data_IF_072623037811
#
_entry.id   IF_072623037811
#
_cell.length_a   1.000
_cell.length_b   1.000
_cell.length_c   1.000
_cell.angle_alpha   90.00
_cell.angle_beta   90.00
_cell.angle_gamma   90.00
#
_symmetry.space_group_name_H-M   'P 1'
#
loop_
_entity.id
_entity.type
_entity.pdbx_description
1 polymer ?
#
# COMPACT_ATOMS: atom_id res chain seq x y z
N UNK A 1 17.43 9.49 -13.46
CA UNK A 1 17.81 10.97 -14.66
C UNK A 1 16.47 10.84 -15.83
N UNK A 2 16.33 12.13 -15.55
CA UNK A 2 15.21 12.37 -16.41
C UNK A 2 15.60 12.74 -17.93
N UNK A 3 14.95 12.68 -18.95
CA UNK A 3 15.26 12.58 -20.47
C UNK A 3 14.54 13.58 -20.83
N UNK A 4 14.92 15.05 -21.55
CA UNK A 4 14.17 16.26 -22.08
C UNK A 4 12.30 15.77 -21.46
N UNK A 5 12.60 15.59 -20.20
CA UNK A 5 11.03 16.14 -19.28
C UNK A 5 9.70 15.25 -19.86
N UNK A 6 10.22 13.99 -20.82
CA UNK A 6 9.24 12.86 -21.28
C UNK A 6 9.91 11.51 -20.82
N UNK A 7 11.00 11.43 -20.31
CA UNK A 7 11.59 9.56 -19.75
C UNK A 7 11.92 10.41 -18.16
N UNK A 8 12.17 9.06 -17.85
CA UNK A 8 12.68 8.82 -16.83
C UNK A 8 13.29 7.29 -16.97
N UNK A 9 14.88 7.29 -16.96
CA UNK A 9 15.67 6.23 -16.85
C UNK A 9 15.77 5.90 -15.23
N UNK A 10 15.85 4.47 -14.86
CA UNK A 10 16.65 4.39 -13.83
C UNK A 10 16.91 2.94 -14.41
N UNK A 11 18.32 3.03 -13.22
CA UNK A 11 19.37 2.40 -13.20
C UNK A 11 19.72 1.07 -12.07
N UNK A 12 19.49 -0.34 -12.43
CA UNK A 12 19.36 -1.05 -11.16
C UNK A 12 20.47 -1.06 -11.08
N UNK A 13 20.69 -0.67 -9.38
CA UNK A 13 22.30 -0.56 -8.79
C UNK A 13 22.98 -2.38 -8.03
N UNK A 14 21.48 -3.30 -7.58
CA UNK A 14 21.72 -4.23 -6.95
C UNK A 14 21.26 -5.40 -8.20
N UNK A 15 22.03 -5.60 -9.23
CA UNK A 15 21.61 -6.55 -10.28
C UNK A 15 21.33 -8.01 -9.50
N UNK A 16 19.78 -8.50 -9.81
CA UNK A 16 19.79 -9.87 -9.31
C UNK A 16 19.32 -10.63 -10.77
N UNK A 17 19.34 -11.73 -10.71
CA UNK A 17 19.06 -12.91 -11.75
C UNK A 17 17.45 -12.66 -11.40
N UNK A 18 16.53 -13.20 -12.90
CA UNK A 18 15.18 -13.42 -12.84
C UNK A 18 14.56 -12.42 -13.31
N UNK A 19 13.40 -12.49 -13.37
CA UNK A 19 12.15 -11.19 -13.44
C UNK A 19 12.49 -10.04 -12.21
N UNK A 20 12.47 -9.16 -12.25
CA UNK A 20 12.51 -8.04 -11.63
C UNK A 20 10.88 -7.40 -11.44
N UNK A 21 10.46 -7.46 -10.11
CA UNK A 21 8.97 -6.98 -10.07
C UNK A 21 8.59 -5.77 -10.31
N UNK A 22 9.24 -4.35 -10.43
CA UNK A 22 8.72 -3.38 -11.20
C UNK A 22 8.94 -3.32 -12.79
N UNK A 23 9.26 -4.06 -12.76
CA UNK A 23 9.24 -4.57 -14.99
C UNK A 23 8.36 -5.28 -15.15
N UNK A 24 7.67 -6.40 -14.39
CA UNK A 24 6.67 -7.10 -14.60
C UNK A 24 5.48 -6.12 -14.55
N UNK A 25 5.25 -5.73 -13.05
CA UNK A 25 4.53 -4.91 -12.61
C UNK A 25 4.03 -4.21 -13.88
N UNK A 26 5.21 -3.25 -13.87
CA UNK A 26 4.89 -1.86 -14.73
C UNK A 26 4.86 -2.42 -16.69
N UNK A 27 5.07 -3.71 -16.65
CA UNK A 27 4.55 -3.93 -18.28
C UNK A 27 3.31 -4.31 -18.27
N UNK A 28 3.14 -5.12 -17.19
CA UNK A 28 1.65 -5.68 -17.21
C UNK A 28 0.38 -4.53 -17.13
N UNK A 29 0.46 -3.58 -16.05
CA UNK A 29 -0.48 -2.39 -16.01
C UNK A 29 -0.62 -1.83 -16.69
N UNK A 30 0.87 -1.05 -17.78
CA UNK A 30 1.21 -0.57 -19.42
C UNK A 30 -0.27 -1.50 -20.03
N UNK A 31 0.47 -2.42 -20.31
CA UNK A 31 -0.57 -3.32 -21.39
C UNK A 31 -2.05 -3.14 -21.11
N UNK A 32 -2.65 -3.58 -19.81
CA UNK A 32 -3.28 -3.34 -19.22
C UNK A 32 -4.03 -1.44 -19.48
N UNK A 33 -3.55 -0.74 -20.04
CA UNK A 33 -3.66 0.63 -20.25
C UNK A 33 -4.22 1.29 -19.01
N UNK A 34 -3.61 0.70 -17.44
CA UNK A 34 -3.50 1.64 -16.24
C UNK A 34 -2.61 3.17 -16.42
N UNK A 35 -4.01 3.72 -16.40
CA UNK A 35 -2.99 5.11 -16.66
C UNK A 35 -2.57 5.78 -15.69
N UNK A 36 -2.80 5.57 -14.06
CA UNK A 36 -2.43 6.16 -12.79
C UNK A 36 -0.79 5.53 -12.46
N UNK A 37 -0.36 5.41 -13.15
CA UNK A 37 1.22 4.87 -13.22
C UNK A 37 2.23 5.42 -13.99
N UNK A 38 3.40 5.24 -13.92
CA UNK A 38 4.24 5.64 -15.14
C UNK A 38 4.50 4.79 -15.84
N UNK A 39 3.63 5.18 -17.23
CA UNK A 39 3.61 3.85 -18.29
C UNK A 39 5.36 3.13 -18.46
N UNK A 40 5.47 2.37 -19.02
CA UNK A 40 6.51 1.35 -19.25
C UNK A 40 7.05 1.85 -20.63
N UNK A 41 8.29 2.66 -20.89
CA UNK A 41 8.56 2.61 -22.27
C UNK A 41 9.69 1.54 -22.80
N UNK A 42 10.34 1.50 -21.78
CA UNK A 42 11.15 0.06 -22.25
C UNK A 42 12.33 -0.28 -21.27
N UNK A 43 12.89 -1.39 -21.41
CA UNK A 43 14.52 -1.80 -20.43
C UNK A 43 15.34 -2.63 -21.03
N UNK A 44 16.78 -2.82 -20.27
CA UNK A 44 17.66 -2.90 -21.17
C UNK A 44 18.11 -4.39 -20.01
N UNK A 45 18.38 -5.95 -20.35
CA UNK A 45 18.15 -6.41 -19.27
C UNK A 45 19.55 -7.42 -20.05
N UNK A 46 20.51 -8.06 -19.42
CA UNK A 46 21.71 -8.56 -19.82
C UNK A 46 21.47 -10.15 -19.88
N UNK A 47 21.89 -10.85 -20.49
CA UNK A 47 21.53 -12.81 -20.54
C UNK A 47 22.38 -13.02 -19.97
N UNK A 48 22.51 -14.33 -19.24
CA UNK A 48 24.29 -14.73 -18.83
C UNK A 48 24.02 -16.19 -19.10
N UNK A 49 25.57 -16.90 -19.36
CA UNK A 49 26.04 -17.79 -20.17
C UNK A 49 24.60 -19.06 -20.04
N UNK A 50 23.93 -19.08 -18.86
CA UNK A 50 22.26 -20.07 -18.41
C UNK A 50 21.53 -19.40 -18.62
N UNK A 51 20.93 -18.66 -19.77
CA UNK A 51 19.92 -18.07 -19.85
C UNK A 51 19.51 -17.11 -19.09
N UNK A 52 19.87 -16.41 -17.98
CA UNK A 52 18.94 -16.12 -17.27
C UNK A 52 18.84 -14.16 -17.51
N UNK A 53 17.61 -13.65 -17.43
CA UNK A 53 17.91 -12.77 -17.30
C UNK A 53 18.31 -11.62 -16.48
N UNK A 54 19.05 -10.54 -16.77
CA UNK A 54 19.07 -9.72 -15.20
C UNK A 54 18.89 -8.41 -15.84
N UNK A 55 17.96 -7.90 -15.19
CA UNK A 55 17.48 -6.10 -15.56
C UNK A 55 18.56 -5.21 -15.08
N UNK A 56 18.59 -4.29 -15.95
CA UNK A 56 19.67 -3.35 -15.53
C UNK A 56 19.52 -2.38 -16.03
N UNK A 57 18.45 -1.64 -16.63
CA UNK A 57 17.53 -0.46 -16.65
C UNK A 57 16.16 -0.77 -17.05
N UNK A 58 15.37 0.47 -16.56
CA UNK A 58 13.93 0.40 -16.97
C UNK A 58 13.72 2.12 -17.37
N UNK A 59 13.14 2.57 -18.22
CA UNK A 59 12.69 3.62 -19.25
C UNK A 59 10.96 3.75 -18.87
N UNK A 60 10.83 4.59 -18.26
CA UNK A 60 9.69 5.13 -17.79
C UNK A 60 9.25 6.41 -18.19
N UNK A 61 7.83 6.40 -18.50
CA UNK A 61 6.95 7.66 -19.00
C UNK A 61 7.34 8.69 -17.68
N UNK A 62 7.65 10.19 -18.34
CA UNK A 62 7.78 11.04 -17.09
C UNK A 62 6.47 11.16 -16.58
N UNK A 63 5.81 11.12 -15.27
CA UNK A 63 5.07 12.24 -15.29
C UNK A 63 5.55 13.08 -14.13
N UNK A 64 5.00 14.65 -14.52
CA UNK A 64 5.57 15.52 -13.28
C UNK A 64 4.67 15.24 -11.92
N UNK A 65 5.59 14.83 -11.07
CA UNK A 65 4.79 14.82 -9.94
C UNK A 65 4.77 15.68 -9.03
N UNK A 66 3.98 16.13 -8.56
CA UNK A 66 2.90 17.65 -7.73
C UNK A 66 3.60 17.42 -6.49
N UNK A 67 5.13 17.05 -6.18
CA UNK A 67 5.58 16.72 -4.63
C UNK A 67 5.42 15.48 -3.96
N UNK A 68 5.64 15.46 -2.60
CA UNK A 68 5.36 13.98 -2.08
C UNK A 68 4.37 14.21 -1.83
N UNK A 69 3.31 12.85 -1.69
CA UNK A 69 1.85 12.74 -0.85
C UNK A 69 2.30 12.70 0.58
N UNK A 70 3.33 11.69 1.16
CA UNK A 70 3.15 11.98 2.29
C UNK A 70 3.42 13.43 3.07
N UNK A 71 4.10 13.95 2.69
CA UNK A 71 4.55 15.52 3.21
C UNK A 71 3.29 16.20 3.23
N UNK A 72 2.46 16.39 1.80
CA UNK A 72 1.58 16.82 1.93
C UNK A 72 0.28 16.45 2.75
N UNK A 73 0.25 14.86 2.78
CA UNK A 73 -1.04 14.77 3.77
C UNK A 73 -0.58 14.82 5.02
N UNK A 74 0.64 15.27 5.74
CA UNK A 74 0.61 15.26 7.23
C UNK A 74 0.59 16.59 7.61
N UNK A 75 1.19 17.81 5.93
CA UNK A 75 0.99 19.02 6.33
C UNK A 75 -0.27 19.57 6.41
N UNK A 76 -1.41 18.86 5.86
CA UNK A 76 -2.88 19.14 5.50
C UNK A 76 -3.26 18.72 6.57
N UNK A 77 -2.85 17.42 7.64
CA UNK A 77 -3.42 16.81 8.99
C UNK A 77 -2.71 17.64 9.96
N UNK A 78 -1.86 18.62 9.99
CA UNK A 78 -1.89 19.54 10.87
C UNK A 78 -2.29 20.54 10.84
N UNK A 79 -2.64 21.23 9.44
CA UNK A 79 -3.98 22.55 9.43
C UNK A 79 -5.30 21.98 10.06
N UNK A 80 -5.71 20.56 9.84
CA UNK A 80 -6.88 20.19 10.28
C UNK A 80 -7.18 20.08 11.73
N UNK A 81 -5.88 19.46 12.12
CA UNK A 81 -5.82 19.99 13.74
C UNK A 81 -6.30 20.87 14.38
N UNK A 82 -5.92 22.15 13.92
CA UNK A 82 -5.05 23.63 14.18
C UNK A 82 -6.58 24.39 14.16
N UNK A 83 -7.28 24.01 12.64
CA UNK A 83 -8.41 24.58 12.72
C UNK A 83 -9.92 24.22 13.65
N UNK A 84 -9.85 22.71 13.72
CA UNK A 84 -10.30 22.09 14.47
C UNK A 84 -10.49 23.10 16.23
N UNK A 85 -8.94 22.94 16.82
CA UNK A 85 -8.66 23.27 18.10
C UNK A 85 -9.05 24.96 17.98
N UNK A 86 -8.90 25.77 16.83
CA UNK A 86 -9.08 27.11 16.92
C UNK A 86 -10.96 27.11 16.74
N UNK A 87 -11.47 26.47 16.13
CA UNK A 87 -12.80 26.46 16.21
C UNK A 87 -13.94 26.60 17.63
N UNK A 88 -12.90 25.79 18.50
CA UNK A 88 -13.35 25.48 19.77
C UNK A 88 -12.91 27.07 20.59
N UNK A 89 -12.33 28.12 19.87
CA UNK A 89 -12.11 29.05 20.61
C UNK A 89 -12.50 30.43 19.85
N UNK A 90 -13.07 30.20 18.63
CA UNK A 90 -14.26 31.85 18.21
C UNK A 90 -14.51 31.38 17.50
N UNK A 91 -15.90 32.17 17.01
CA UNK A 91 -17.57 32.18 16.18
C UNK A 91 -16.95 32.62 15.12
N UNK A 92 -15.63 32.72 14.29
CA UNK A 92 -15.98 33.45 13.15
C UNK A 92 -15.65 32.75 11.77
N UNK A 93 -16.23 32.47 11.00
CA UNK A 93 -16.62 31.63 9.62
C UNK A 93 -15.76 31.78 8.64
N UNK A 94 -14.48 31.74 8.90
CA UNK A 94 -13.33 31.35 7.37
C UNK A 94 -12.81 29.93 7.46
N UNK A 95 -13.50 29.06 6.98
CA UNK A 95 -13.54 28.30 6.51
C UNK A 95 -12.03 27.77 5.47
N UNK A 96 -10.97 27.11 5.86
CA UNK A 96 -10.12 26.59 4.58
C UNK A 96 -10.15 24.93 4.95
N UNK A 97 -11.13 24.04 4.32
CA UNK A 97 -11.56 22.48 4.97
C UNK A 97 -10.57 21.77 4.55
N UNK A 98 -9.37 21.83 5.27
CA UNK A 98 -8.25 20.88 5.37
C UNK A 98 -8.61 19.55 5.24
N UNK A 99 -9.37 19.64 6.22
CA UNK A 99 -10.17 18.07 6.10
C UNK A 99 -10.85 17.17 5.23
N UNK A 100 -11.60 18.20 4.47
CA UNK A 100 -12.40 18.19 3.26
C UNK A 100 -11.32 18.19 1.76
N UNK A 101 -10.54 19.12 1.96
CA UNK A 101 -9.07 18.31 0.77
C UNK A 101 -8.44 17.05 1.29
N UNK A 102 -8.06 16.67 2.48
CA UNK A 102 -7.91 15.11 2.83
C UNK A 102 -8.76 13.73 2.51
N UNK A 103 -10.24 14.28 2.71
CA UNK A 103 -10.77 13.76 2.23
C UNK A 103 -11.22 12.93 0.98
N UNK A 104 -11.08 14.29 0.10
CA UNK A 104 -10.86 14.14 -0.98
C UNK A 104 -10.24 13.52 -1.71
N UNK A 105 -8.55 14.12 -1.28
CA UNK A 105 -7.56 13.22 -2.20
C UNK A 105 -7.84 11.57 -1.15
N UNK A 106 -8.13 11.35 -0.16
CA UNK A 106 -7.92 10.23 0.14
C UNK A 106 -8.99 9.46 -0.48
N UNK A 107 -10.59 9.65 -0.90
CA UNK A 107 -10.76 8.97 -1.74
C UNK A 107 -11.08 8.87 -3.29
N UNK A 108 -10.34 10.02 -3.99
CA UNK A 108 -9.45 9.75 -4.73
C UNK A 108 -8.35 9.13 -4.73
N UNK A 109 -7.32 8.13 -3.86
CA UNK A 109 -6.01 7.49 -4.36
C UNK A 109 -6.89 6.10 -3.66
N UNK A 110 -8.13 6.05 -2.67
CA UNK A 110 -8.85 5.11 -2.80
C UNK A 110 -9.25 3.85 -4.04
N UNK A 111 -10.14 5.19 -4.93
CA UNK A 111 -10.71 4.67 -5.87
C UNK A 111 -9.41 4.40 -6.92
N UNK A 112 -7.99 5.04 -7.42
CA UNK A 112 -7.27 4.67 -8.29
C UNK A 112 -6.88 3.20 -7.40
N UNK A 113 -6.42 2.96 -6.32
CA UNK A 113 -5.97 1.83 -5.75
C UNK A 113 -7.36 0.53 -6.25
N UNK A 114 -8.70 0.77 -5.98
CA UNK A 114 -9.57 -0.24 -6.27
C UNK A 114 -9.92 -0.25 -7.55
N UNK A 115 -9.22 0.26 -8.70
CA UNK A 115 -9.41 0.57 -9.92
C UNK A 115 -8.23 -0.26 -10.51
N UNK A 116 -6.73 -0.67 -9.79
CA UNK A 116 -6.16 -0.97 -10.09
C UNK A 116 -6.05 -2.35 -9.53
N UNK A 117 -6.82 -3.22 -8.71
CA UNK A 117 -7.26 -4.08 -8.00
C UNK A 117 -8.43 -4.77 -8.94
N UNK A 118 -9.32 -4.52 -9.20
CA UNK A 118 -10.07 -4.59 -10.32
C UNK A 118 -9.23 -5.26 -11.48
N UNK A 119 -8.35 -4.20 -12.12
CA UNK A 119 -7.77 -4.94 -13.60
C UNK A 119 -6.41 -6.05 -13.13
N UNK A 120 -5.88 -6.36 -11.85
CA UNK A 120 -5.07 -7.32 -11.52
C UNK A 120 -6.00 -8.43 -11.06
N UNK A 121 -7.25 -8.41 -10.87
CA UNK A 121 -8.12 -9.75 -10.40
C UNK A 121 -8.98 -9.95 -11.87
N UNK A 122 -8.80 -8.88 -12.92
CA UNK A 122 -9.44 -9.71 -14.24
C UNK A 122 -9.05 -10.83 -14.78
N UNK A 123 -9.50 -12.12 -15.68
CA UNK A 123 -9.07 -12.97 -16.12
C UNK A 123 -7.74 -12.09 -16.97
N UNK A 124 -6.56 -13.41 -17.28
CA UNK A 124 -5.43 -13.15 -17.45
C UNK A 124 -4.87 -14.52 -18.31
N UNK A 125 -4.41 -14.58 -19.33
CA UNK A 125 -3.67 -15.27 -20.45
C UNK A 125 -1.97 -15.02 -19.84
N UNK A 126 -1.68 -14.76 -18.99
CA UNK A 126 -0.71 -14.43 -18.35
C UNK A 126 -0.54 -15.32 -16.83
N UNK A 127 -0.07 -16.47 -16.86
CA UNK A 127 0.20 -17.44 -16.02
C UNK A 127 0.02 -16.22 -14.55
N UNK A 128 1.76 -15.66 -15.04
CA UNK A 128 2.26 -15.10 -13.15
C UNK A 128 0.76 -14.05 -12.92
N UNK A 129 -0.08 -13.54 -13.93
CA UNK A 129 -1.00 -12.68 -13.50
C UNK A 129 -2.75 -13.53 -13.81
N UNK A 130 -2.60 -14.76 -13.69
CA UNK A 130 -4.39 -15.19 -13.49
C UNK A 130 -4.23 -15.04 -12.12
N UNK A 131 -5.59 -14.39 -11.44
CA UNK A 131 -6.31 -14.48 -10.69
C UNK A 131 -6.46 -15.91 -9.71
N UNK A 132 -6.03 -15.97 -8.04
CA UNK A 132 -6.46 -16.85 -7.51
C UNK A 132 -7.48 -16.75 -6.24
N UNK A 133 -8.44 -17.59 -6.20
CA UNK A 133 -8.86 -17.49 -4.92
C UNK A 133 -8.90 -18.28 -3.61
N UNK A 134 -8.83 -17.03 -2.59
CA UNK A 134 -8.48 -17.55 -1.53
C UNK A 134 -9.33 -18.53 -0.66
N UNK A 135 -8.23 -19.63 0.03
CA UNK A 135 -9.28 -20.65 0.06
C UNK A 135 -9.16 -20.08 1.45
N UNK A 136 -9.77 -21.54 2.61
CA UNK A 136 -10.37 -21.66 3.94
C UNK A 136 -9.06 -21.65 4.34
N UNK A 137 -7.59 -21.88 3.79
CA UNK A 137 -6.68 -22.18 4.93
C UNK A 137 -5.95 -20.98 4.64
N UNK A 138 -6.23 -20.20 3.15
CA UNK A 138 -5.06 -19.17 3.36
C UNK A 138 -5.71 -17.59 4.30
N UNK A 139 -7.74 -17.61 4.45
CA UNK A 139 -8.34 -16.74 5.10
C UNK A 139 -7.97 -17.10 6.63
N UNK A 140 -7.77 -18.15 7.02
CA UNK A 140 -6.83 -18.83 8.37
C UNK A 140 -5.79 -18.50 8.82
N UNK A 141 -4.80 -18.35 7.99
CA UNK A 141 -3.41 -17.78 8.24
C UNK A 141 -3.33 -16.13 8.15
N UNK A 142 -4.07 -15.74 7.20
CA UNK A 142 -4.24 -14.42 7.81
C UNK A 142 -5.01 -13.69 9.04
N UNK A 143 -6.16 -14.43 9.45
CA UNK A 143 -6.87 -14.14 10.52
C UNK A 143 -5.88 -14.49 11.70
N UNK A 144 -5.32 -15.61 11.61
CA UNK A 144 -4.12 -15.38 12.69
C UNK A 144 -2.63 -14.61 12.48
N UNK A 145 -2.29 -14.06 11.48
CA UNK A 145 -1.09 -13.41 11.33
C UNK A 145 -1.87 -11.95 11.63
N UNK A 146 -2.89 -11.23 11.48
CA UNK A 146 -3.43 -10.03 12.26
C UNK A 146 -4.03 -10.17 13.60
N UNK A 147 -4.71 -11.19 14.30
CA UNK A 147 -4.29 -11.21 15.32
C UNK A 147 -3.20 -11.02 16.49
N UNK A 148 -2.18 -11.82 15.59
CA UNK A 148 -0.71 -12.07 16.05
C UNK A 148 -0.29 -10.44 15.93
N UNK A 149 -0.28 -9.50 15.06
CA UNK A 149 0.00 -8.23 15.14
C UNK A 149 -0.87 -7.30 15.78
N UNK A 150 -2.21 -7.47 16.38
CA UNK A 150 -3.11 -6.62 17.15
C UNK A 150 -2.40 -6.63 18.18
N UNK A 151 -2.12 -8.52 19.05
CA UNK A 151 -2.39 -8.76 20.22
C UNK A 151 -0.61 -8.20 20.56
N UNK A 152 0.46 -8.52 19.46
CA UNK A 152 1.84 -7.43 19.89
C UNK A 152 1.65 -6.28 20.20
N UNK A 153 0.73 -5.62 19.51
CA UNK A 153 0.53 -3.74 19.45
C UNK A 153 -0.17 -3.67 21.14
N UNK A 154 -0.92 -4.61 21.43
CA UNK A 154 -1.99 -4.39 22.72
C UNK A 154 -0.52 -4.15 23.75
N UNK A 155 0.19 -5.51 23.39
CA UNK A 155 1.05 -6.06 24.14
C UNK A 155 2.38 -4.64 24.55
N UNK A 156 2.44 -4.26 23.45
CA UNK A 156 3.97 -3.37 23.64
C UNK A 156 2.86 -2.07 24.49
N UNK A 157 1.74 -1.63 23.81
CA UNK A 157 0.85 -0.67 24.62
C UNK A 157 1.09 -0.62 26.31
N UNK A 158 0.67 -1.84 27.01
CA UNK A 158 0.76 -2.60 28.07
C UNK A 158 1.79 -2.33 28.68
N UNK A 159 2.88 -2.61 27.82
CA UNK A 159 4.73 -2.84 28.36
C UNK A 159 5.08 -1.34 28.53
N UNK A 160 4.26 -0.37 27.94
CA UNK A 160 4.90 1.57 27.91
C UNK A 160 4.15 1.78 28.77
N UNK A 161 2.75 1.28 29.53
CA UNK A 161 1.39 2.00 29.80
C UNK A 161 2.23 3.18 30.97
N UNK A 162 2.56 3.44 31.55
CA UNK A 162 3.63 3.87 32.47
C UNK A 162 4.12 5.01 32.29
N UNK A 163 4.14 5.22 30.95
CA UNK A 163 4.99 6.28 30.15
C UNK A 163 4.21 6.83 29.35
N UNK A 164 2.62 6.41 29.21
CA UNK A 164 1.30 7.21 28.71
C UNK A 164 1.00 8.77 29.82
N UNK A 165 0.27 9.53 29.10
CA UNK A 165 -0.36 10.38 30.29
C UNK A 165 -2.01 9.40 30.50
N UNK A 166 -2.37 10.25 31.52
CA UNK A 166 -3.26 9.15 32.51
C UNK A 166 -4.76 9.49 31.73
N UNK A 167 -4.53 10.72 30.33
CA UNK A 167 -5.94 10.52 29.32
C UNK A 167 -5.55 9.07 28.78
N UNK A 168 -4.58 9.09 28.08
CA UNK A 168 -4.33 8.18 27.31
C UNK A 168 -4.19 6.15 27.81
N UNK A 169 -3.73 6.29 29.12
CA UNK A 169 -3.93 5.40 30.26
C UNK A 169 -5.39 4.83 30.26
N UNK A 170 -6.32 5.57 30.18
CA UNK A 170 -7.80 5.53 30.11
C UNK A 170 -7.96 4.85 28.60
N UNK A 171 -7.79 5.28 27.94
CA UNK A 171 -8.21 5.14 26.49
C UNK A 171 -7.30 3.58 26.59
N UNK A 172 -6.31 3.43 26.55
CA UNK A 172 -5.48 2.05 26.88
C UNK A 172 -6.71 1.07 27.11
N UNK A 173 -7.19 1.64 28.34
CA UNK A 173 -7.63 0.78 29.15
C UNK A 173 -9.06 0.19 28.35
N UNK A 174 -10.12 1.11 27.91
CA UNK A 174 -11.02 1.15 27.03
C UNK A 174 -10.72 -0.15 25.76
N UNK A 175 -9.60 0.21 25.06
CA UNK A 175 -9.22 -0.63 24.31
C UNK A 175 -9.11 -1.74 24.49
N UNK A 176 -8.06 -2.17 25.75
CA UNK A 176 -8.16 -3.50 26.36
C UNK A 176 -9.37 -4.01 26.60
N UNK A 177 -10.36 -3.08 27.06
CA UNK A 177 -11.41 -4.55 27.25
C UNK A 177 -12.51 -4.48 26.54
N UNK A 178 -11.99 -4.28 25.04
CA UNK A 178 -12.54 -4.65 24.05
C UNK A 178 -11.83 -5.17 22.52
N UNK A 179 -10.59 -6.15 23.61
CA UNK A 179 -9.43 -6.59 22.99
C UNK A 179 -9.95 -7.91 22.20
N UNK A 180 -11.49 -8.70 22.99
CA UNK A 180 -12.06 -9.49 22.35
C UNK A 180 -13.06 -9.82 21.16
N UNK A 181 -14.06 -8.40 21.43
CA UNK A 181 -14.67 -7.82 20.09
C UNK A 181 -13.74 -7.87 19.10
N UNK A 182 -13.17 -6.54 19.05
CA UNK A 182 -12.15 -6.70 18.12
C UNK A 182 -11.39 -7.98 16.92
N UNK A 183 -10.69 -8.76 18.11
CA UNK A 183 -10.29 -10.32 17.25
C UNK A 183 -11.64 -11.04 16.85
N UNK A 184 -12.57 -11.05 17.79
CA UNK A 184 -14.08 -11.98 17.49
C UNK A 184 -13.89 -10.76 15.85
N UNK A 185 -14.53 -9.40 15.67
CA UNK A 185 -14.66 -9.25 14.09
C UNK A 185 -13.51 -9.28 13.06
N UNK A 186 -11.91 -9.18 13.86
CA UNK A 186 -11.30 -10.09 12.41
C UNK A 186 -11.33 -11.33 12.33
N UNK A 187 -11.65 -12.29 13.08
CA UNK A 187 -11.92 -13.65 12.69
C UNK A 187 -13.66 -13.65 11.77
N UNK A 188 -14.56 -12.39 11.82
CA UNK A 188 -15.68 -12.42 11.36
C UNK A 188 -15.30 -12.26 9.11
N UNK A 189 -14.28 -11.09 9.45
CA UNK A 189 -13.30 -10.75 8.18
C UNK A 189 -12.98 -11.48 7.50
N UNK A 190 -12.27 -12.13 8.38
CA UNK A 190 -11.29 -13.24 7.50
C UNK A 190 -11.88 -14.42 7.14
N UNK A 191 -13.24 -14.69 7.68
CA UNK A 191 -14.03 -15.70 6.68
C UNK A 191 -15.06 -15.03 5.69
N UNK A 192 -15.41 -13.86 5.47
CA UNK A 192 -15.41 -13.68 4.12
C UNK A 192 -14.59 -13.30 2.75
N UNK A 193 -13.41 -13.73 3.49
CA UNK A 193 -12.11 -13.67 2.43
C UNK A 193 -12.24 -14.77 1.57
N UNK A 194 -12.88 -16.22 1.57
CA UNK A 194 -12.73 -17.29 1.15
C UNK A 194 -13.46 -17.29 -0.22
N UNK A 195 -12.81 -17.55 -0.96
CA UNK A 195 -13.21 -17.59 -2.45
C UNK A 195 -13.18 -15.78 -2.91
N UNK A 196 -13.01 -14.90 -2.19
CA UNK A 196 -12.23 -13.66 -2.98
C UNK A 196 -11.31 -13.52 -3.87
N UNK A 197 -11.06 -12.83 -4.50
CA UNK A 197 -9.93 -13.12 -5.80
C UNK A 197 -8.89 -11.83 -5.16
N UNK A 198 -8.08 -12.39 -5.19
CA UNK A 198 -6.46 -12.15 -4.83
C UNK A 198 -5.41 -12.04 -5.87
N UNK A 199 -4.47 -11.81 -5.80
CA UNK A 199 -3.33 -11.75 -6.85
C UNK A 199 -2.19 -11.77 -6.12
N UNK A 200 -1.88 -13.44 -6.32
CA UNK A 200 -0.58 -13.58 -5.60
C UNK A 200 0.47 -13.75 -6.95
N UNK A 201 1.38 -12.62 -7.16
CA UNK A 201 2.48 -12.89 -8.49
C UNK A 201 3.54 -13.71 -7.58
N UNK A 202 3.68 -15.09 -8.38
CA UNK A 202 5.09 -16.10 -8.05
C UNK A 202 6.22 -15.32 -7.84
N UNK A 203 6.66 -13.82 -8.53
CA UNK A 203 7.59 -13.67 -8.17
C UNK A 203 7.47 -12.58 -6.65
N UNK A 204 6.56 -12.33 -5.96
CA UNK A 204 6.81 -12.18 -4.84
C UNK A 204 6.95 -12.96 -3.40
N UNK A 205 7.00 -14.07 -3.79
CA UNK A 205 7.61 -15.54 -3.01
C UNK A 205 8.68 -15.57 -2.84
N UNK A 206 9.86 -15.63 -3.83
CA UNK A 206 11.04 -15.85 -4.07
C UNK A 206 12.18 -14.29 -3.22
N UNK A 207 11.35 -13.07 -3.33
CA UNK A 207 12.40 -11.96 -3.13
C UNK A 207 12.27 -11.89 -1.36
N UNK A 208 11.02 -12.07 -0.48
CA UNK A 208 11.11 -12.07 1.04
C UNK A 208 11.65 -12.58 1.67
N UNK A 209 13.15 -12.68 0.86
CA UNK A 209 14.39 -12.96 2.36
C UNK A 209 15.58 -12.30 1.82
N UNK A 210 15.72 -10.84 1.33
CA UNK A 210 16.29 -9.92 0.84
C UNK A 210 16.46 -8.12 1.22
N UNK A 211 15.27 -7.98 1.95
CA UNK A 211 14.79 -7.28 2.71
C UNK A 211 15.60 -7.31 4.37
#
# INVERSE_FOLDING_TARGET
MVVGGSLVLKLIRKVAGGIHPELEMGAFLTAAGFAHISPLLGSVLRRDAQGEDHLLMIAQGYLNNQGDAWEWTQNNLERAIRDELAEAMSEQEQHYNALGELQDFAGLLGQRLGEMHLLLAAPSDNPDFAPEHATAKDAQAWNQQVAEQLERGLQLLQQHQAELAAGEQKLLGKLLQHKALILGHIQQLAKQLVGACGFVSTATCTWGRYW
#
